data_IF_887338551936
#
_entry.id   IF_887338551936
#
_cell.length_a   1.000
_cell.length_b   1.000
_cell.length_c   1.000
_cell.angle_alpha   90.00
_cell.angle_beta   90.00
_cell.angle_gamma   90.00
#
_symmetry.space_group_name_H-M   'P 1'
#
loop_
_entity.id
_entity.type
_entity.pdbx_description
1 polymer ?
#
# COMPACT_ATOMS: atom_id res chain seq x y z
N UNK A 1 -14.05 13.31 -25.47
CA UNK A 1 -13.04 12.19 -25.50
C UNK A 1 -13.99 11.72 -24.15
N UNK A 2 -14.64 10.93 -24.67
CA UNK A 2 -15.51 9.96 -23.50
C UNK A 2 -14.94 9.80 -22.10
N UNK A 3 -14.77 10.11 -21.06
CA UNK A 3 -14.91 9.42 -19.95
C UNK A 3 -14.72 8.12 -20.00
N UNK A 4 -14.16 7.82 -19.78
CA UNK A 4 -14.26 5.96 -18.89
C UNK A 4 -13.77 5.54 -18.14
N UNK A 5 -13.51 6.65 -16.88
CA UNK A 5 -13.20 6.62 -15.78
C UNK A 5 -14.59 6.47 -14.66
N UNK A 6 -14.69 5.20 -14.53
CA UNK A 6 -15.77 5.05 -13.13
C UNK A 6 -15.45 6.40 -11.97
N UNK A 7 -14.15 6.93 -12.07
CA UNK A 7 -13.49 7.46 -11.11
C UNK A 7 -14.33 9.12 -11.62
N UNK A 8 -14.94 9.67 -10.42
CA UNK A 8 -14.84 11.35 -10.96
C UNK A 8 -13.72 12.29 -9.99
N UNK A 9 -13.24 13.08 -11.05
CA UNK A 9 -12.22 14.04 -10.97
C UNK A 9 -12.89 14.50 -9.03
N UNK A 10 -11.52 14.47 -8.30
CA UNK A 10 -11.89 14.87 -6.87
C UNK A 10 -11.91 16.40 -6.79
N UNK A 11 -12.89 16.91 -5.87
CA UNK A 11 -13.03 18.14 -5.70
C UNK A 11 -12.20 18.77 -4.64
N UNK A 12 -11.87 20.20 -4.82
CA UNK A 12 -11.17 20.47 -3.61
C UNK A 12 -11.84 20.77 -2.63
N UNK A 13 -10.80 19.39 -1.87
CA UNK A 13 -12.07 19.34 -0.34
C UNK A 13 -12.17 18.34 0.36
N UNK A 14 -12.72 16.87 -0.59
CA UNK A 14 -12.60 15.73 -0.46
C UNK A 14 -11.62 14.86 0.05
N UNK A 15 -11.00 14.83 1.64
CA UNK A 15 -10.16 14.89 2.02
C UNK A 15 -9.83 13.39 2.66
N UNK A 16 -10.81 12.19 1.44
CA UNK A 16 -10.44 10.79 2.01
C UNK A 16 -10.64 9.90 1.26
N UNK A 17 -9.81 10.39 0.22
CA UNK A 17 -8.93 9.43 -1.51
C UNK A 17 -7.97 8.65 -0.62
N UNK A 18 -8.58 7.11 -1.06
CA UNK A 18 -7.60 5.74 -0.99
C UNK A 18 -6.15 6.53 -1.42
N UNK A 19 -5.83 7.09 -3.09
CA UNK A 19 -5.18 7.28 -3.66
C UNK A 19 -3.55 8.02 -3.01
N UNK A 20 -4.66 8.92 -2.55
CA UNK A 20 -3.84 10.35 -1.52
C UNK A 20 -3.30 9.89 -0.58
N UNK A 21 -3.98 8.62 0.41
CA UNK A 21 -3.57 7.56 1.51
C UNK A 21 -2.69 7.27 0.85
N UNK A 22 -2.98 6.23 -0.15
CA UNK A 22 -1.74 5.49 -0.55
C UNK A 22 -0.36 6.63 -1.01
N UNK A 23 -0.67 7.59 -1.66
CA UNK A 23 0.60 7.74 -2.49
C UNK A 23 1.45 8.62 -1.17
N UNK A 24 0.54 9.27 -0.01
CA UNK A 24 1.78 9.62 1.44
C UNK A 24 2.15 8.37 1.71
N UNK A 25 1.68 7.06 1.78
CA UNK A 25 2.06 5.90 2.41
C UNK A 25 3.87 5.79 2.03
N UNK A 26 3.42 6.03 0.20
CA UNK A 26 4.90 5.74 0.02
C UNK A 26 5.68 6.54 -0.71
N UNK A 27 5.69 7.82 -0.47
CA UNK A 27 6.27 9.14 -0.27
C UNK A 27 6.92 8.46 1.39
N UNK A 28 6.30 8.25 2.18
CA UNK A 28 6.75 7.85 3.50
C UNK A 28 7.75 6.71 3.59
N UNK A 29 7.48 5.77 2.94
CA UNK A 29 8.20 4.43 2.62
C UNK A 29 9.35 4.83 2.07
N UNK A 30 9.47 5.89 0.62
CA UNK A 30 10.67 5.81 0.57
C UNK A 30 11.40 6.53 0.99
N UNK A 31 11.00 7.72 1.62
CA UNK A 31 11.74 8.21 2.48
C UNK A 31 12.68 7.90 3.58
N UNK A 32 11.82 6.58 4.14
CA UNK A 32 12.49 5.97 5.23
C UNK A 32 13.82 5.40 4.64
N UNK A 33 13.97 4.57 3.41
CA UNK A 33 14.23 3.75 2.56
C UNK A 33 16.00 4.54 2.45
N UNK A 34 15.29 6.23 1.58
CA UNK A 34 16.40 6.82 1.22
C UNK A 34 17.15 7.62 2.53
N UNK A 35 16.65 7.87 3.96
CA UNK A 35 17.29 8.15 5.20
C UNK A 35 17.99 6.76 5.36
N UNK A 36 17.76 5.90 5.62
CA UNK A 36 18.44 4.07 5.80
C UNK A 36 19.59 4.36 4.67
N UNK A 37 19.50 4.50 3.64
CA UNK A 37 20.48 4.31 2.82
C UNK A 37 22.13 4.70 2.99
N UNK A 38 21.12 6.31 3.06
CA UNK A 38 22.00 7.75 3.44
C UNK A 38 22.87 7.41 4.87
N UNK A 39 22.11 7.25 5.68
CA UNK A 39 22.80 6.69 6.62
C UNK A 39 23.98 5.56 7.07
N UNK A 40 23.37 4.55 5.85
CA UNK A 40 24.58 2.99 5.95
C UNK A 40 25.49 3.70 5.17
N UNK A 41 25.63 4.36 3.88
CA UNK A 41 26.82 5.14 3.46
C UNK A 41 27.75 5.97 4.03
N UNK A 42 27.28 6.91 4.94
CA UNK A 42 27.69 7.54 6.09
C UNK A 42 29.22 6.63 7.32
N UNK A 43 28.04 5.47 7.07
CA UNK A 43 29.15 4.73 8.03
C UNK A 43 29.77 3.78 7.57
N UNK A 44 29.59 3.54 5.87
CA UNK A 44 30.80 2.90 5.46
C UNK A 44 31.92 3.40 5.08
N UNK A 45 31.71 4.50 4.68
CA UNK A 45 32.64 5.67 4.80
C UNK A 45 33.22 5.92 5.71
N UNK A 46 33.29 5.73 7.34
CA UNK A 46 33.42 6.05 7.99
C UNK A 46 34.77 4.47 8.27
N UNK A 47 33.96 3.14 8.31
CA UNK A 47 34.44 2.26 8.45
C UNK A 47 35.58 1.77 7.08
N UNK A 48 35.57 2.50 5.67
CA UNK A 48 36.76 1.93 4.98
C UNK A 48 37.95 3.64 5.13
N UNK A 49 37.86 4.21 5.76
CA UNK A 49 38.82 5.62 6.33
C UNK A 49 39.59 4.73 7.40
N UNK A 50 38.97 3.92 8.36
CA UNK A 50 39.63 3.05 9.34
C UNK A 50 40.38 1.52 8.56
N UNK A 51 39.76 1.41 7.55
CA UNK A 51 40.40 0.31 6.91
C UNK A 51 41.96 0.80 6.04
N UNK A 52 41.28 2.15 5.63
CA UNK A 52 42.61 2.32 5.00
C UNK A 52 43.62 2.60 5.24
N UNK A 53 43.41 3.06 7.02
CA UNK A 53 44.73 3.38 7.60
C UNK A 53 45.17 2.18 8.59
N UNK A 54 44.83 0.76 7.87
CA UNK A 54 45.96 -0.51 8.20
C UNK A 54 46.75 -0.33 7.57
N UNK A 55 47.80 -0.92 7.88
CA UNK A 55 49.47 -1.00 7.52
C UNK A 55 49.41 -2.10 8.47
N UNK A 56 49.56 -3.49 8.21
CA UNK A 56 50.02 -4.81 8.81
C UNK A 56 51.18 -4.82 8.84
N UNK A 57 51.82 -4.26 7.79
CA UNK A 57 53.90 -4.66 7.57
C UNK A 57 54.22 -3.64 8.53
N UNK A 58 53.71 -2.15 8.89
CA UNK A 58 54.28 -1.27 9.73
C UNK A 58 53.84 -0.73 10.68
N UNK A 59 52.64 -1.38 11.20
CA UNK A 59 51.86 -1.30 12.49
C UNK A 59 52.29 -1.96 13.66
N UNK A 60 52.18 -1.67 15.03
CA UNK A 60 52.81 -1.85 15.78
C UNK A 60 51.61 -2.69 16.68
N UNK A 61 52.00 -3.75 17.82
CA UNK A 61 50.55 -4.59 17.68
C UNK A 61 49.69 -3.82 18.67
N UNK A 62 50.23 -2.85 19.31
CA UNK A 62 49.21 -1.55 20.03
C UNK A 62 48.07 -0.88 19.34
N UNK A 63 48.81 -0.43 17.76
CA UNK A 63 48.17 -0.02 17.19
C UNK A 63 46.82 -0.50 16.40
N UNK A 64 47.10 -1.86 16.30
CA UNK A 64 46.57 -2.96 15.66
C UNK A 64 45.13 -3.03 16.73
N UNK A 65 45.52 -3.00 18.00
CA UNK A 65 44.64 -3.80 18.65
C UNK A 65 43.73 -2.68 19.06
N UNK A 66 44.47 -0.87 19.06
CA UNK A 66 43.39 0.38 18.97
C UNK A 66 42.16 0.60 17.89
N UNK A 67 43.32 -0.19 16.70
CA UNK A 67 42.40 -0.41 15.53
C UNK A 67 40.81 -1.56 15.14
N UNK A 68 41.29 -2.77 15.85
CA UNK A 68 40.60 -3.80 15.83
C UNK A 68 39.42 -2.99 16.95
N UNK A 69 39.46 -2.73 18.13
CA UNK A 69 38.39 -1.54 18.90
C UNK A 69 37.70 -0.86 18.13
N UNK A 70 37.95 -0.18 17.91
CA UNK A 70 37.59 1.42 17.11
C UNK A 70 36.49 0.50 16.17
N UNK A 71 37.12 -0.65 15.36
CA UNK A 71 35.91 -1.16 14.39
C UNK A 71 34.93 -2.28 14.88
N UNK A 72 35.50 -2.75 15.87
CA UNK A 72 34.77 -3.59 16.77
C UNK A 72 33.31 -2.23 17.33
N UNK A 73 33.81 -1.68 17.48
CA UNK A 73 32.65 -0.65 18.71
C UNK A 73 32.00 -0.20 17.41
N UNK A 74 32.74 0.02 16.21
CA UNK A 74 31.48 0.98 15.02
C UNK A 74 30.66 -0.24 14.64
N UNK A 75 31.15 -0.75 14.08
CA UNK A 75 30.14 -2.23 13.94
C UNK A 75 29.43 -3.22 15.02
N UNK A 76 29.59 -2.69 15.87
CA UNK A 76 28.55 -3.20 17.38
C UNK A 76 27.50 -2.06 17.04
N UNK A 77 27.91 -0.68 17.13
CA UNK A 77 26.81 0.71 17.30
C UNK A 77 25.98 0.44 16.12
N UNK A 78 26.47 -0.10 14.60
CA UNK A 78 25.75 -0.01 13.71
C UNK A 78 24.88 -1.52 13.45
N UNK A 79 25.08 -2.34 14.18
CA UNK A 79 24.47 -3.42 14.40
C UNK A 79 23.68 -3.19 15.40
N UNK A 80 23.23 -2.78 16.86
CA UNK A 80 22.53 -2.41 17.73
C UNK A 80 21.26 -1.49 16.69
N UNK A 81 21.91 -0.38 16.04
CA UNK A 81 21.25 0.77 14.88
C UNK A 81 20.17 -0.05 13.78
N UNK A 82 20.69 -1.15 13.45
CA UNK A 82 20.19 -1.53 12.00
C UNK A 82 18.89 -2.06 12.71
N UNK A 83 18.88 -3.16 13.80
CA UNK A 83 18.36 -4.16 14.47
C UNK A 83 17.52 -2.88 15.15
N UNK A 84 17.71 -1.70 15.84
CA UNK A 84 16.45 -0.88 16.66
C UNK A 84 15.45 -0.88 15.45
N UNK A 85 15.66 -0.41 14.18
CA UNK A 85 15.02 0.30 13.25
C UNK A 85 14.33 -1.10 12.40
N UNK A 86 15.12 -2.26 12.05
CA UNK A 86 14.00 -3.19 11.76
C UNK A 86 13.05 -3.45 12.72
N UNK A 87 12.98 -3.85 14.28
CA UNK A 87 11.73 -3.97 15.36
C UNK A 87 10.60 -2.53 14.93
N UNK A 88 11.63 -1.45 14.71
CA UNK A 88 10.56 -0.24 14.77
C UNK A 88 9.63 -0.37 13.06
N UNK A 89 10.13 -0.66 11.79
CA UNK A 89 9.67 -0.91 10.75
C UNK A 89 8.70 -1.89 10.95
N UNK A 90 9.16 -3.24 11.24
CA UNK A 90 8.09 -3.89 12.11
C UNK A 90 6.78 -3.66 12.21
N UNK A 91 6.92 -2.63 13.21
CA UNK A 91 5.80 -2.63 14.33
C UNK A 91 5.21 -1.65 13.14
N UNK A 92 5.43 -0.23 12.46
CA UNK A 92 4.60 0.34 11.34
C UNK A 92 3.91 -0.63 10.19
N UNK A 93 5.34 -1.67 10.12
CA UNK A 93 4.50 -2.78 9.01
C UNK A 93 2.96 -3.25 9.17
N UNK A 94 3.19 -3.72 10.53
CA UNK A 94 2.54 -4.50 11.02
C UNK A 94 0.55 -3.27 11.25
N UNK A 95 0.69 -2.13 11.69
CA UNK A 95 -0.04 -1.34 12.12
C UNK A 95 -0.80 -1.18 10.17
N UNK A 96 0.20 -0.08 9.45
CA UNK A 96 0.19 -0.24 7.72
C UNK A 96 -0.75 -1.20 7.25
N UNK A 97 -0.83 -2.39 7.63
CA UNK A 97 -1.26 -3.65 7.25
C UNK A 97 -2.63 -4.34 7.82
N UNK A 98 -2.61 -3.69 8.93
CA UNK A 98 -4.51 -3.72 9.36
C UNK A 98 -5.09 -3.02 9.10
N UNK A 99 -4.21 -1.41 8.60
CA UNK A 99 -5.15 -0.43 8.27
C UNK A 99 -5.59 -0.87 6.96
N UNK A 100 -4.29 -1.30 5.42
CA UNK A 100 -4.67 -1.66 4.24
C UNK A 100 -5.97 -2.98 4.25
N UNK A 101 -6.10 -4.07 5.21
CA UNK A 101 -6.55 -4.82 5.60
C UNK A 101 -7.93 -4.32 5.81
N UNK A 102 -8.43 -3.50 6.94
CA UNK A 102 -9.74 -3.24 6.79
C UNK A 102 -10.25 -1.75 6.13
N UNK A 103 -9.61 -0.56 5.50
CA UNK A 103 -10.24 0.05 5.06
C UNK A 103 -10.36 -0.07 3.32
N UNK A 104 -9.42 -1.51 2.68
CA UNK A 104 -9.48 -1.48 1.30
C UNK A 104 -9.61 -2.70 1.23
N UNK A 105 -9.00 -4.14 1.35
CA UNK A 105 -9.20 -5.68 1.04
C UNK A 105 -10.56 -5.91 1.03
N UNK A 106 -11.39 -5.75 2.84
CA UNK A 106 -11.92 -6.03 3.25
C UNK A 106 -13.47 -5.42 2.55
N UNK A 107 -13.82 -4.05 2.90
CA UNK A 107 -14.33 -3.36 1.70
C UNK A 107 -14.09 -4.03 -0.11
N UNK A 108 -13.75 -4.08 -0.46
CA UNK A 108 -13.10 -4.42 -2.13
C UNK A 108 -13.73 -5.91 -2.38
N UNK A 109 -13.32 -7.03 -1.45
CA UNK A 109 -13.94 -8.01 -1.24
C UNK A 109 -15.90 -8.25 -0.91
N UNK A 110 -16.25 -7.12 -0.22
CA UNK A 110 -18.03 -7.56 -0.21
C UNK A 110 -18.31 -6.43 -1.57
N UNK A 111 -17.73 -6.28 -2.28
CA UNK A 111 -18.31 -5.38 -3.37
C UNK A 111 -17.96 -6.58 -4.63
N UNK A 112 -16.92 -7.99 -4.52
CA UNK A 112 -16.81 -8.63 -5.63
C UNK A 112 -17.29 -9.47 -5.11
N UNK A 113 -18.03 -9.60 -3.86
CA UNK A 113 -19.27 -11.39 -3.16
C UNK A 113 -20.69 -9.90 -4.06
N UNK A 114 -20.64 -8.31 -3.87
CA UNK A 114 -22.00 -8.60 -4.31
C UNK A 114 -22.36 -8.46 -6.06
N UNK A 115 -20.94 -8.18 -6.72
CA UNK A 115 -21.29 -8.27 -8.45
C UNK A 115 -21.30 -10.18 -8.46
N UNK A 116 -20.14 -10.94 -7.91
CA UNK A 116 -20.61 -12.17 -8.04
C UNK A 116 -22.17 -12.71 -7.96
N UNK A 117 -22.97 -12.25 -6.81
CA UNK A 117 -23.99 -12.39 -6.70
C UNK A 117 -25.17 -12.03 -7.46
N UNK A 118 -25.00 -11.20 -8.76
CA UNK A 118 -25.39 -10.70 -9.03
C UNK A 118 -26.77 -9.60 -8.70
N UNK A 119 -25.86 -8.98 -7.68
CA UNK A 119 -26.75 -8.09 -6.65
C UNK A 119 -27.57 -8.87 -5.86
N UNK A 120 -27.60 -10.06 -6.13
CA UNK A 120 -28.98 -10.17 -4.86
C UNK A 120 -28.47 -10.42 -3.24
N UNK A 121 -27.18 -9.93 -2.99
CA UNK A 121 -26.98 -9.39 -1.80
C UNK A 121 -26.94 -8.12 -1.44
N UNK A 122 -26.61 -7.42 -0.53
CA UNK A 122 -26.93 -5.87 0.35
C UNK A 122 -25.60 -5.16 -0.50
N UNK A 123 -25.63 -4.10 -0.96
CA UNK A 123 -24.69 -2.83 -1.52
C UNK A 123 -23.96 -2.91 0.01
N UNK A 124 -22.71 -2.93 0.04
CA UNK A 124 -22.06 -2.30 0.63
C UNK A 124 -21.88 -0.91 1.65
N UNK A 125 -21.97 -0.17 2.36
CA UNK A 125 -22.32 1.08 2.41
C UNK A 125 -21.17 1.35 3.12
N UNK A 126 -20.56 2.13 2.72
CA UNK A 126 -19.30 3.12 3.04
C UNK A 126 -19.67 4.23 3.24
N UNK A 127 -18.72 4.54 4.49
CA UNK A 127 -18.91 5.78 5.74
C UNK A 127 -17.80 6.80 4.92
N UNK A 128 -16.63 6.67 4.73
CA UNK A 128 -15.53 7.50 4.89
C UNK A 128 -14.26 7.40 3.35
N UNK A 129 -14.99 6.38 2.00
CA UNK A 129 -14.12 5.93 1.36
C UNK A 129 -14.59 6.73 -0.09
N UNK A 130 -14.28 7.10 -0.43
CA UNK A 130 -15.25 7.78 -2.04
C UNK A 130 -14.93 7.06 -2.81
N UNK A 131 -13.82 6.34 -3.34
CA UNK A 131 -13.53 5.57 -4.60
C UNK A 131 -14.44 4.26 -4.05
N UNK A 132 -14.54 3.72 -2.93
CA UNK A 132 -15.38 2.98 -2.94
C UNK A 132 -16.25 2.69 -2.98
N UNK A 133 -17.10 3.89 -2.76
CA UNK A 133 -18.59 4.68 -2.63
C UNK A 133 -18.87 5.05 -4.03
N UNK A 134 -18.03 5.08 -4.94
CA UNK A 134 -17.85 5.68 -6.63
C UNK A 134 -18.06 3.75 -7.17
N UNK A 135 -17.69 3.55 -6.74
CA UNK A 135 -17.52 1.67 -7.16
C UNK A 135 -18.72 0.77 -6.51
N UNK A 136 -18.96 1.24 -5.52
CA UNK A 136 -20.45 0.48 -5.29
C UNK A 136 -21.58 1.39 -5.88
N UNK A 137 -21.82 2.41 -6.24
CA UNK A 137 -22.64 3.15 -6.94
C UNK A 137 -22.88 3.02 -8.10
N UNK A 138 -21.44 2.62 -8.86
CA UNK A 138 -21.40 2.14 -10.73
C UNK A 138 -21.92 0.32 -10.46
N UNK A 139 -21.66 -0.17 -9.39
CA UNK A 139 -22.03 -1.62 -9.00
C UNK A 139 -23.44 -2.01 -9.12
N UNK A 140 -24.10 -0.82 -8.23
CA UNK A 140 -25.48 -0.36 -8.23
C UNK A 140 -26.12 -0.46 -9.38
N UNK A 141 -25.53 0.85 -10.08
CA UNK A 141 -26.42 1.32 -11.14
C UNK A 141 -26.76 0.19 -12.47
N UNK A 142 -25.25 -1.04 -12.43
CA UNK A 142 -24.83 -1.62 -13.49
C UNK A 142 -25.97 -2.79 -13.14
N UNK A 143 -26.30 -3.21 -11.77
CA UNK A 143 -26.94 -4.82 -11.74
C UNK A 143 -28.25 -4.47 -11.33
N UNK A 144 -28.84 -2.89 -10.91
CA UNK A 144 -30.25 -2.10 -10.84
C UNK A 144 -30.55 -2.51 -12.23
N UNK A 145 -29.82 -1.73 -13.23
CA UNK A 145 -30.23 -1.20 -14.77
C UNK A 145 -30.83 -2.88 -15.70
N UNK A 146 -29.53 -3.72 -14.76
CA UNK A 146 -29.35 -5.30 -15.49
C UNK A 146 -31.02 -5.80 -14.78
N UNK A 147 -31.60 -5.81 -13.64
CA UNK A 147 -32.74 -6.13 -13.62
C UNK A 147 -34.01 -5.42 -13.87
N UNK A 148 -33.95 -4.31 -14.51
CA UNK A 148 -34.44 -3.41 -15.38
C UNK A 148 -34.87 -3.86 -16.82
N UNK A 149 -33.96 -4.19 -17.49
CA UNK A 149 -33.96 -5.12 -18.66
C UNK A 149 -34.45 -6.52 -18.76
N UNK A 150 -33.89 -7.19 -17.42
CA UNK A 150 -34.92 -8.39 -17.43
C UNK A 150 -36.20 -8.32 -17.38
N UNK A 151 -36.56 -7.37 -16.83
CA UNK A 151 -38.02 -7.04 -16.43
C UNK A 151 -38.61 -6.69 -17.90
N UNK A 152 -37.84 -5.92 -18.32
CA UNK A 152 -38.33 -5.23 -20.25
C UNK A 152 -38.36 -6.63 -20.61
N UNK A 153 -37.77 -7.42 -21.18
CA UNK A 153 -37.33 -8.57 -21.71
C UNK A 153 -38.50 -9.44 -21.74
N UNK A 154 -39.12 -9.83 -20.37
CA UNK A 154 -40.05 -10.57 -19.58
C UNK A 154 -41.17 -10.47 -20.17
N UNK A 155 -41.57 -8.60 -20.42
CA UNK A 155 -42.57 -8.79 -20.77
C UNK A 155 -42.77 -8.43 -22.45
N UNK A 156 -42.22 -8.48 -23.52
CA UNK A 156 -41.91 -7.98 -25.14
C UNK A 156 -42.34 -9.45 -25.69
N UNK A 157 -42.79 -10.27 -24.88
CA UNK A 157 -43.39 -11.73 -25.77
C UNK A 157 -44.66 -12.35 -25.07
N UNK A 158 -46.06 -12.13 -25.25
CA UNK A 158 -46.92 -12.92 -25.07
C UNK A 158 -47.48 -12.97 -26.79
N UNK A 159 -46.68 -12.99 -27.61
CA UNK A 159 -47.60 -12.81 -29.40
C UNK A 159 -46.86 -14.27 -30.32
N UNK A 160 -46.82 -15.24 -29.47
CA UNK A 160 -47.08 -16.38 -30.31
C UNK A 160 -47.73 -17.88 -29.57
N UNK A 161 -48.99 -17.78 -29.26
CA UNK A 161 -49.57 -19.03 -28.98
C UNK A 161 -50.63 -18.38 -29.26
N UNK A 162 -51.47 -19.65 -30.27
CA UNK A 162 -52.17 -19.48 -30.88
C UNK A 162 -52.99 -18.62 -31.77
N UNK A 163 -52.89 -19.12 -33.44
CA UNK A 163 -53.38 -19.60 -34.28
C UNK A 163 -53.22 -20.45 -35.35
N UNK A 164 -54.21 -21.70 -34.69
CA UNK A 164 -54.26 -22.11 -35.75
C UNK A 164 -55.62 -21.82 -36.75
#
# INVERSE_FOLDING_TARGET
>A
MKKTGIFRDELPGEKKSIVNLLMTGYIVVISCLGYTAFYIFIQMVQLERIVATINVQTQTPEQVQLLRDRMTRTTGQLRNEIVGLAIFGTVICLIGGGYTINMVIRPLRRLVEFAESNGATILPEFKSNTELKQLATALGEKFGSDASRINTETQENPAQKNKT
#
